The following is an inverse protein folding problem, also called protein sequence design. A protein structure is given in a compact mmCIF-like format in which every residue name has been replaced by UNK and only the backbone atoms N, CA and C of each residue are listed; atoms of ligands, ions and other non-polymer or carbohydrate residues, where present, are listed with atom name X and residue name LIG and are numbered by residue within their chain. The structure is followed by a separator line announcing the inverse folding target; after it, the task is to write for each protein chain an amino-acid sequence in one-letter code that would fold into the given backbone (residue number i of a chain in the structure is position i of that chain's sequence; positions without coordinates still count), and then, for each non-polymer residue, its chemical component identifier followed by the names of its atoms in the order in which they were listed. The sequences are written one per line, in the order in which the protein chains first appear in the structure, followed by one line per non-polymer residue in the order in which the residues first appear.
data_IF_322113741796
#
_entry.id   IF_322113741796
#
_cell.length_a   1.000
_cell.length_b   1.000
_cell.length_c   1.000
_cell.angle_alpha   90.00
_cell.angle_beta   90.00
_cell.angle_gamma   90.00
#
_symmetry.space_group_name_H-M   'P 1'
#
loop_
_entity.id
_entity.type
_entity.pdbx_description
1 polymer ?
#
# COMPACT_ATOMS: atom_id res chain seq x y z
N UNK A 1 24.76 -16.27 -3.10
CA UNK A 1 24.32 -16.00 -4.54
C UNK A 1 22.82 -14.71 -3.66
N UNK A 2 22.64 -13.36 -4.92
CA UNK A 2 22.07 -12.69 -4.78
C UNK A 2 20.71 -12.87 -5.24
N UNK A 3 20.15 -11.48 -6.53
CA UNK A 3 19.32 -11.90 -7.31
C UNK A 3 19.21 -12.71 -8.29
N UNK A 4 18.09 -13.50 -8.34
CA UNK A 4 17.90 -14.91 -8.92
C UNK A 4 17.80 -14.90 -10.59
N UNK A 5 18.72 -14.11 -10.98
CA UNK A 5 19.34 -14.05 -12.76
C UNK A 5 19.27 -15.25 -13.20
N UNK A 6 19.49 -16.36 -12.72
CA UNK A 6 19.73 -17.24 -13.66
C UNK A 6 19.23 -18.15 -12.66
N UNK A 7 17.51 -18.34 -12.95
CA UNK A 7 16.70 -19.30 -12.77
C UNK A 7 17.42 -20.53 -12.52
N UNK A 8 17.62 -21.47 -13.67
CA UNK A 8 18.00 -22.73 -13.61
C UNK A 8 19.05 -23.29 -12.50
N UNK A 9 19.52 -22.39 -11.97
CA UNK A 9 20.85 -22.52 -10.89
C UNK A 9 20.00 -22.00 -9.45
N UNK A 10 18.82 -21.72 -9.16
CA UNK A 10 18.17 -20.67 -8.39
C UNK A 10 16.80 -21.37 -7.84
N UNK A 11 16.61 -22.73 -8.53
CA UNK A 11 15.30 -23.11 -8.42
C UNK A 11 14.87 -23.30 -6.79
N UNK A 12 15.74 -23.77 -6.05
CA UNK A 12 15.12 -23.40 -4.32
C UNK A 12 14.96 -22.59 -3.92
N UNK A 13 15.61 -21.01 -4.18
CA UNK A 13 14.80 -19.79 -3.63
C UNK A 13 13.89 -19.22 -4.67
N UNK A 14 13.81 -20.19 -5.70
CA UNK A 14 12.52 -19.14 -6.60
C UNK A 14 11.63 -20.05 -6.07
N UNK A 15 11.46 -21.26 -5.30
CA UNK A 15 10.00 -22.20 -5.38
C UNK A 15 9.84 -21.22 -3.58
N UNK A 16 11.09 -21.35 -2.66
CA UNK A 16 10.31 -20.52 -1.42
C UNK A 16 9.53 -18.56 -1.89
N UNK A 17 10.21 -18.63 -2.70
CA UNK A 17 9.17 -16.98 -3.05
C UNK A 17 8.11 -17.57 -3.77
N UNK A 18 8.29 -18.20 -4.46
CA UNK A 18 6.45 -19.01 -4.58
C UNK A 18 5.65 -19.47 -3.81
N UNK A 19 6.17 -20.03 -2.20
CA UNK A 19 5.67 -20.52 -1.52
C UNK A 19 4.65 -19.00 -0.28
N UNK A 20 5.83 -18.16 -0.51
CA UNK A 20 5.33 -16.87 0.25
C UNK A 20 4.78 -16.31 -0.56
N UNK A 21 4.51 -15.90 -1.69
CA UNK A 21 3.50 -15.14 -2.71
C UNK A 21 1.72 -16.12 -2.81
N UNK A 22 2.24 -17.15 -2.41
CA UNK A 22 1.47 -18.05 -2.11
C UNK A 22 0.02 -18.10 -1.06
N UNK A 23 1.07 -18.36 -0.19
CA UNK A 23 0.65 -17.49 1.29
C UNK A 23 0.12 -16.67 1.92
N UNK A 24 0.67 -15.68 0.81
CA UNK A 24 0.35 -13.73 1.08
C UNK A 24 -0.80 -13.57 0.85
N UNK A 25 -1.28 -14.31 -0.66
CA UNK A 25 -2.37 -14.63 -1.37
C UNK A 25 -3.24 -15.19 -0.96
N UNK A 26 -3.00 -16.01 -0.09
CA UNK A 26 -4.04 -17.28 0.58
C UNK A 26 -4.36 -16.36 1.86
N UNK A 27 -3.81 -15.69 2.36
CA UNK A 27 -4.15 -14.96 4.07
C UNK A 27 -5.35 -13.31 3.26
N UNK A 28 -4.60 -13.04 2.45
CA UNK A 28 -5.21 -11.36 2.40
C UNK A 28 -6.69 -12.07 1.39
N UNK A 29 -6.83 -12.72 0.28
CA UNK A 29 -7.95 -13.13 -0.51
C UNK A 29 -7.72 -12.60 -1.52
N UNK A 30 -6.10 -12.07 -2.20
CA UNK A 30 -6.22 -11.42 -3.29
C UNK A 30 -5.71 -12.25 -4.43
N UNK A 31 -5.67 -11.81 -5.62
CA UNK A 31 -5.27 -12.52 -6.47
C UNK A 31 -4.34 -12.96 -6.90
N UNK A 32 -3.33 -11.94 -6.59
CA UNK A 32 -1.63 -12.26 -6.66
C UNK A 32 -0.99 -11.24 -5.47
N UNK A 33 0.53 -11.85 -4.87
CA UNK A 33 1.32 -10.83 -4.30
C UNK A 33 2.87 -10.79 -5.38
N UNK A 34 3.63 -9.95 -4.43
CA UNK A 34 4.98 -9.88 -4.91
C UNK A 34 5.72 -10.74 -3.73
N UNK A 35 7.25 -10.83 -4.49
CA UNK A 35 8.01 -11.37 -3.89
C UNK A 35 8.47 -11.16 -2.70
N UNK A 36 8.36 -9.45 -1.86
CA UNK A 36 8.24 -9.06 -0.97
C UNK A 36 8.79 -7.35 -0.82
N UNK A 37 8.33 -6.76 -0.03
CA UNK A 37 9.16 -5.01 0.09
C UNK A 37 9.53 -5.11 1.27
N UNK A 38 9.98 -3.86 1.43
CA UNK A 38 10.94 -3.59 2.50
C UNK A 38 10.08 -3.43 3.99
N UNK A 39 9.58 -2.93 4.38
CA UNK A 39 8.82 -2.72 5.24
C UNK A 39 7.22 -2.53 4.90
N UNK A 40 6.01 -2.45 6.27
CA UNK A 40 4.90 -1.90 5.60
C UNK A 40 4.55 -0.64 5.40
N UNK A 41 5.43 0.30 6.12
CA UNK A 41 5.28 2.02 5.95
C UNK A 41 5.73 2.03 4.17
N UNK A 42 6.73 1.22 3.93
CA UNK A 42 7.13 1.90 2.23
C UNK A 42 6.12 0.76 1.35
N UNK A 43 5.65 -0.37 2.08
CA UNK A 43 4.47 -0.92 1.20
C UNK A 43 3.16 0.09 0.66
N UNK A 44 2.96 0.31 2.18
CA UNK A 44 1.50 1.38 2.15
C UNK A 44 1.84 2.76 0.75
N UNK A 45 3.08 3.25 1.25
CA UNK A 45 3.15 4.33 0.04
C UNK A 45 3.21 3.83 -1.38
N UNK A 46 3.69 2.69 -1.62
CA UNK A 46 3.59 1.79 -2.76
C UNK A 46 1.78 1.72 -3.18
N UNK A 47 1.54 1.21 -2.11
CA UNK A 47 -0.03 1.66 -2.62
C UNK A 47 -0.40 2.42 -2.94
N UNK A 48 -0.47 3.76 -2.17
CA UNK A 48 -0.48 4.87 -2.53
C UNK A 48 -0.34 5.34 -3.70
N UNK A 49 0.90 5.31 -4.33
CA UNK A 49 1.44 5.30 -6.03
C UNK A 49 1.35 4.29 -6.82
N UNK A 50 0.43 2.99 -6.54
CA UNK A 50 -0.20 2.45 -7.15
C UNK A 50 -2.02 2.55 -7.79
N UNK A 51 -2.21 3.10 -6.90
CA UNK A 51 -3.54 3.84 -6.74
C UNK A 51 -3.72 5.16 -7.43
N UNK A 52 -2.97 5.48 -7.20
CA UNK A 52 -2.92 7.39 -7.56
C UNK A 52 -2.69 7.01 -9.53
N UNK A 53 -1.73 6.18 -9.77
CA UNK A 53 -1.36 5.50 -11.29
C UNK A 53 -2.50 4.98 -11.93
N UNK A 54 -3.39 4.09 -11.32
CA UNK A 54 -4.48 3.03 -11.53
C UNK A 54 -5.92 3.91 -12.11
N UNK A 55 -5.65 4.86 -10.53
CA UNK A 55 -6.89 6.05 -9.94
C UNK A 55 -7.63 6.67 -10.99
N UNK A 56 -8.72 7.00 -11.55
CA UNK A 56 -9.06 8.03 -12.28
C UNK A 56 -9.93 9.10 -12.19
N UNK A 57 -9.66 9.39 -10.37
CA UNK A 57 -9.17 10.82 -10.02
C UNK A 57 -7.95 11.22 -10.07
N UNK A 58 -7.77 12.23 -10.84
CA UNK A 58 -6.20 12.59 -10.76
C UNK A 58 -5.68 13.44 -9.91
N UNK A 59 -6.44 14.38 -9.31
CA UNK A 59 -6.59 15.63 -8.82
C UNK A 59 -7.28 15.66 -7.36
N UNK A 60 -7.14 14.07 -6.74
CA UNK A 60 -7.95 13.74 -5.40
C UNK A 60 -6.64 13.67 -4.16
N UNK A 61 -7.29 13.78 -3.41
CA UNK A 61 -6.57 12.82 -2.00
C UNK A 61 -6.11 11.78 -1.49
N UNK A 62 -5.29 11.29 -1.14
CA UNK A 62 -5.11 9.83 -0.84
C UNK A 62 -5.13 10.26 0.72
N UNK A 63 -6.30 9.54 1.28
CA UNK A 63 -7.21 9.07 2.59
C UNK A 63 -6.41 8.54 3.45
N UNK A 64 -6.28 8.05 4.72
CA UNK A 64 -5.55 7.53 5.38
C UNK A 64 -6.42 7.46 6.99
N UNK A 65 -6.66 6.40 6.87
CA UNK A 65 -7.30 6.04 8.97
C UNK A 65 -6.69 6.96 9.88
N UNK A 66 -7.41 7.50 10.55
CA UNK A 66 -6.40 7.85 11.56
C UNK A 66 -5.89 7.00 12.74
N UNK A 67 -6.65 5.73 12.81
CA UNK A 67 -6.38 4.33 13.57
C UNK A 67 -4.97 3.37 12.38
N UNK A 68 -4.45 4.37 11.31
CA UNK A 68 -3.30 4.10 11.19
C UNK A 68 -1.96 4.08 12.03
N UNK A 69 -0.78 3.24 11.84
CA UNK A 69 -0.11 3.08 13.03
C UNK A 69 1.23 4.56 12.69
N UNK A 70 1.35 5.81 13.45
CA UNK A 70 1.98 6.88 13.11
C UNK A 70 3.27 6.83 11.89
N UNK A 71 3.78 5.56 12.19
CA UNK A 71 5.03 5.35 11.39
C UNK A 71 4.74 4.92 9.88
N UNK A 72 3.43 4.85 9.80
CA UNK A 72 3.19 4.24 8.64
C UNK A 72 2.17 5.68 8.29
N UNK A 73 1.96 6.57 8.79
CA UNK A 73 1.21 7.48 8.28
C UNK A 73 2.16 8.37 7.72
N UNK A 74 3.52 8.52 8.90
CA UNK A 74 4.49 9.70 8.13
C UNK A 74 5.48 9.13 7.07
N UNK A 75 5.86 8.10 6.72
CA UNK A 75 6.27 7.66 5.64
C UNK A 75 5.32 7.78 4.06
N UNK A 76 4.23 7.45 4.73
CA UNK A 76 3.16 7.84 3.47
C UNK A 76 3.11 9.40 3.28
N UNK A 77 3.17 10.38 3.93
CA UNK A 77 3.57 11.71 4.07
C UNK A 77 4.57 12.13 3.39
N UNK A 78 6.22 11.24 3.53
CA UNK A 78 7.39 11.98 3.49
C UNK A 78 7.36 11.69 1.91
N UNK A 79 6.95 10.47 1.27
CA UNK A 79 6.44 9.94 -0.06
C UNK A 79 5.71 10.55 -0.75
N UNK A 80 4.40 11.06 -0.17
CA UNK A 80 3.44 11.87 -0.76
C UNK A 80 4.29 13.16 -1.15
N UNK A 81 5.07 14.22 -0.20
CA UNK A 81 5.41 15.70 -0.75
C UNK A 81 6.42 15.61 -1.86
N UNK A 82 7.31 14.95 -2.13
CA UNK A 82 7.93 15.25 -3.67
C UNK A 82 6.93 14.93 -5.06
N UNK A 83 5.99 14.53 -4.80
CA UNK A 83 4.99 13.87 -5.62
C UNK A 83 3.70 14.99 -5.65
N UNK A 84 3.56 15.75 -4.94
CA UNK A 84 2.60 16.81 -5.00
C UNK A 84 1.30 16.00 -4.57
N UNK A 85 1.18 14.96 -3.89
CA UNK A 85 -0.07 14.05 -3.28
C UNK A 85 -0.34 14.54 -2.13
N UNK A 86 -1.90 15.22 -1.88
CA UNK A 86 -2.46 15.36 -0.69
C UNK A 86 -2.81 14.43 0.04
N UNK A 87 -2.14 14.21 1.48
CA UNK A 87 -2.54 12.99 2.31
C UNK A 87 -3.61 13.48 3.51
N UNK A 88 -4.63 13.44 3.56
CA UNK A 88 -5.62 13.84 4.17
C UNK A 88 -5.64 12.48 5.51
N UNK A 89 -5.43 12.93 6.77
CA UNK A 89 -5.66 11.52 7.64
C UNK A 89 -7.05 11.86 8.45
N UNK A 90 -8.12 11.48 8.56
CA UNK A 90 -9.37 11.49 9.32
C UNK A 90 -10.00 10.02 10.09
N UNK A 91 -10.24 10.61 11.15
CA UNK A 91 -11.24 9.06 11.34
C UNK A 91 -11.84 8.60 10.37
N UNK A 92 -12.22 7.30 10.12
CA UNK A 92 -13.23 6.94 8.73
C UNK A 92 -14.65 5.78 9.85
N UNK A 93 -14.16 5.69 10.73
CA UNK A 93 -14.99 4.78 11.67
C UNK A 93 -16.60 5.20 11.35
N UNK A 94 -17.15 5.96 10.82
CA UNK A 94 -18.41 6.27 10.01
C UNK A 94 -18.76 7.01 9.02
N UNK A 95 -17.44 6.04 8.28
CA UNK A 95 -16.93 6.62 6.58
C UNK A 95 -16.32 7.46 6.48
N UNK A 96 -16.49 7.96 5.19
CA UNK A 96 -15.51 9.15 4.80
C UNK A 96 -16.16 10.25 4.84
N UNK A 97 -15.69 11.24 5.43
CA UNK A 97 -16.20 13.11 5.76
C UNK A 97 -16.89 13.47 4.26
N UNK A 98 -17.92 14.13 4.19
CA UNK A 98 -18.50 14.66 3.36
C UNK A 98 -17.68 15.64 2.44
N UNK A 99 -16.89 16.72 3.25
CA UNK A 99 -16.28 17.73 2.84
C UNK A 99 -14.66 16.86 2.22
N UNK A 100 -14.66 15.56 3.17
CA UNK A 100 -13.14 15.11 1.80
C UNK A 100 -13.88 14.58 0.59
N UNK A 101 -14.99 13.88 0.58
CA UNK A 101 -15.77 12.45 -0.70
C UNK A 101 -15.63 14.38 -1.75
N UNK A 102 -15.94 15.20 -1.18
CA UNK A 102 -16.21 16.00 -2.38
C UNK A 102 -14.96 16.95 -2.82
N UNK A 103 -13.85 16.78 -2.58
CA UNK A 103 -12.56 16.94 -2.68
C UNK A 103 -12.04 16.14 -4.49
N UNK A 104 -12.61 14.50 -4.00
CA UNK A 104 -12.16 13.41 -4.90
C UNK A 104 -11.56 12.71 -3.58
N UNK A 105 -11.70 11.69 -4.19
CA UNK A 105 -10.60 10.43 -3.19
C UNK A 105 -10.00 9.91 -4.12
N UNK A 106 -8.46 9.24 -4.60
CA UNK A 106 -8.03 8.12 -5.28
C UNK A 106 -7.68 6.88 -4.47
N UNK A 107 -7.79 7.27 -3.23
CA UNK A 107 -7.34 5.55 -2.67
C UNK A 107 -7.35 6.02 -1.32
N UNK A 108 -7.58 5.09 -0.33
CA UNK A 108 -7.79 4.64 0.86
C UNK A 108 -7.30 3.67 2.00
N UNK A 109 -6.47 4.38 2.52
CA UNK A 109 -5.63 3.48 3.58
C UNK A 109 -6.46 2.82 5.02
N UNK A 110 -6.66 1.90 5.07
CA UNK A 110 -7.41 1.37 6.67
C UNK A 110 -6.51 0.44 6.94
N UNK A 111 -6.41 0.85 8.23
CA UNK A 111 -4.96 -0.43 9.37
C UNK A 111 -6.37 -1.35 9.80
N UNK A 112 -5.88 -2.87 9.72
CA UNK A 112 -6.84 -4.06 10.39
C UNK A 112 -5.84 -5.43 10.60
N UNK A 113 -5.51 -5.53 12.00
CA UNK A 113 -7.00 -4.22 13.13
C UNK A 113 -6.05 -3.42 13.30
N UNK A 114 -7.22 -2.58 13.66
CA UNK A 114 -6.82 -0.75 14.48
C UNK A 114 -5.65 -0.63 15.46
N UNK A 115 -5.07 0.05 15.52
CA UNK A 115 -3.50 0.16 16.23
C UNK A 115 -3.95 0.24 17.57
#
# INVERSE_FOLDING_TARGET
AYTPYQPEISQGRLEALLNFQTMVAELTGLPTSGASLLDEGTAAAEAMALSRRVGKVKKGVFLVDADTLPQTVAVIETRAEPTGVEVVVADLSDGIPAEIAERGVFGVLLQYPGA
#
